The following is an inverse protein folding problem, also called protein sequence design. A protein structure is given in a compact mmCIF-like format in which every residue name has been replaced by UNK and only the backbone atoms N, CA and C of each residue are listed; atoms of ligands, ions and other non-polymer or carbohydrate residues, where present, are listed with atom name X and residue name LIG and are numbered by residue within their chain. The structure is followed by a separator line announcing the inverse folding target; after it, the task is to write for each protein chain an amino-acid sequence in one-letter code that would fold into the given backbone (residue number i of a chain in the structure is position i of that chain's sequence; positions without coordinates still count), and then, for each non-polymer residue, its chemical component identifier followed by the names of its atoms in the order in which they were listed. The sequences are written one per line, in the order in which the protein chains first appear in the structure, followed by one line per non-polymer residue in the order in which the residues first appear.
data_IF_395028880440
#
_entry.id   IF_395028880440
#
_cell.length_a   1.000
_cell.length_b   1.000
_cell.length_c   1.000
_cell.angle_alpha   90.00
_cell.angle_beta   90.00
_cell.angle_gamma   90.00
#
_symmetry.space_group_name_H-M   'P 1'
#
loop_
_entity.id
_entity.type
_entity.pdbx_description
1 polymer ?
#
# COMPACT_ATOMS: atom_id res chain seq x y z
N UNK A 1 0.99 -22.45 8.55
CA UNK A 1 -0.02 -21.77 7.90
C UNK A 1 0.39 -19.81 7.72
N UNK A 2 0.25 -19.72 6.64
CA UNK A 2 0.17 -18.38 5.81
C UNK A 2 -0.89 -17.54 6.43
N UNK A 3 -0.73 -16.74 7.56
CA UNK A 3 -2.13 -15.60 7.83
C UNK A 3 -2.60 -15.11 6.89
N UNK A 4 -3.55 -14.54 6.23
CA UNK A 4 -3.52 -13.33 5.33
C UNK A 4 -4.79 -12.25 6.29
N UNK A 5 -4.65 -11.00 5.56
CA UNK A 5 -5.13 -9.80 5.84
C UNK A 5 -5.68 -9.37 5.01
N UNK A 6 -6.84 -9.13 4.76
CA UNK A 6 -7.69 -8.16 3.87
C UNK A 6 -7.61 -6.68 4.63
N UNK A 7 -7.55 -5.70 4.12
CA UNK A 7 -7.30 -4.38 5.00
C UNK A 7 -8.59 -3.72 3.21
N UNK A 8 -9.79 -2.86 3.49
CA UNK A 8 -10.74 -2.47 2.87
C UNK A 8 -10.79 -0.87 3.04
N UNK A 9 -10.56 -0.09 2.44
CA UNK A 9 -10.42 1.34 2.34
C UNK A 9 -11.73 1.94 2.00
N UNK A 10 -12.94 2.64 2.46
CA UNK A 10 -13.70 3.81 1.78
C UNK A 10 -13.03 4.97 1.66
N UNK A 11 -13.97 5.41 0.19
CA UNK A 11 -13.82 6.89 -0.29
C UNK A 11 -13.49 7.86 0.84
N UNK A 12 -11.67 8.08 0.25
CA UNK A 12 -10.78 9.55 1.47
C UNK A 12 -10.18 9.56 2.71
N UNK A 13 -10.12 7.89 2.92
CA UNK A 13 -9.48 7.15 3.62
C UNK A 13 -7.82 7.32 3.47
N UNK A 14 -7.07 7.72 4.42
CA UNK A 14 -5.28 7.63 4.35
C UNK A 14 -5.02 6.14 4.37
N UNK A 15 -4.56 5.67 3.27
CA UNK A 15 -3.95 4.51 2.83
C UNK A 15 -2.67 4.12 3.81
N UNK A 16 -2.04 4.61 4.30
CA UNK A 16 -0.92 4.17 4.69
C UNK A 16 -0.70 4.38 6.19
N UNK A 17 -1.76 5.08 6.87
CA UNK A 17 -2.39 5.53 7.89
C UNK A 17 -2.98 3.88 8.44
N UNK A 18 -4.26 3.61 7.64
CA UNK A 18 -4.84 2.65 7.88
C UNK A 18 -4.28 1.20 7.79
N UNK A 19 -3.20 1.22 6.73
CA UNK A 19 -2.55 0.29 6.94
C UNK A 19 -2.00 -0.62 7.89
N UNK A 20 -0.73 0.72 8.33
CA UNK A 20 0.03 0.97 9.60
C UNK A 20 -1.06 0.41 10.94
N UNK A 21 -2.15 0.61 11.20
CA UNK A 21 -2.87 0.82 12.13
C UNK A 21 -3.49 -1.10 12.17
N UNK A 22 -4.06 -1.36 10.97
CA UNK A 22 -4.37 -2.83 10.95
C UNK A 22 -3.92 -3.93 11.03
N UNK A 23 -2.48 -3.54 10.73
CA UNK A 23 -1.16 -4.40 10.96
C UNK A 23 -0.98 -4.45 12.21
N UNK A 24 -0.94 -3.09 12.94
CA UNK A 24 -0.41 -3.26 14.50
C UNK A 24 -1.19 -4.12 14.83
N UNK A 25 -2.90 -4.18 14.77
CA UNK A 25 -4.11 -4.88 15.36
C UNK A 25 -3.37 -6.30 15.94
N UNK A 26 -2.46 -6.70 14.40
CA UNK A 26 -2.47 -7.91 14.53
C UNK A 26 -0.94 -8.55 15.51
N UNK A 27 -0.47 -7.36 15.83
CA UNK A 27 1.05 -7.47 16.15
C UNK A 27 1.79 -8.56 16.06
N UNK A 28 2.38 -8.40 14.61
CA UNK A 28 2.95 -9.19 13.64
C UNK A 28 4.31 -8.28 13.64
N UNK A 29 5.33 -9.08 13.51
CA UNK A 29 6.88 -8.29 13.03
C UNK A 29 7.22 -7.68 11.63
N UNK A 30 6.25 -8.81 10.78
CA UNK A 30 6.23 -8.13 9.00
C UNK A 30 5.20 -8.81 8.59
N UNK A 31 4.09 -7.57 7.26
CA UNK A 31 3.13 -8.32 6.47
C UNK A 31 4.46 -7.93 4.92
N UNK A 32 3.46 -8.54 4.07
CA UNK A 32 3.94 -8.20 3.04
C UNK A 32 2.61 -8.16 2.10
N UNK A 33 2.76 -6.98 1.33
CA UNK A 33 1.18 -6.81 0.18
C UNK A 33 1.83 -8.48 -0.93
N UNK A 34 0.69 -8.49 -1.20
CA UNK A 34 0.17 -9.77 -2.58
C UNK A 34 -0.66 -9.15 -3.40
N UNK A 35 -1.84 -8.63 -3.35
CA UNK A 35 -2.41 -7.62 -4.19
C UNK A 35 -3.28 -6.28 -3.63
N UNK A 36 -3.44 -5.79 -4.49
CA UNK A 36 -4.03 -4.98 -4.18
C UNK A 36 -5.73 -4.40 -5.42
N UNK A 37 -6.43 -4.03 -5.16
CA UNK A 37 -7.57 -3.49 -6.16
C UNK A 37 -8.67 -2.68 -5.59
N UNK A 38 -8.47 -1.54 -6.73
CA UNK A 38 -9.59 -0.44 -6.59
C UNK A 38 -8.45 0.94 -7.16
N UNK A 39 -8.67 1.83 -6.74
CA UNK A 39 -8.46 3.37 -7.14
C UNK A 39 -7.68 4.54 -6.13
N UNK A 40 -6.82 5.49 -6.22
CA UNK A 40 -6.06 6.20 -5.59
C UNK A 40 -6.73 7.69 -6.18
N UNK A 41 -6.47 8.54 -5.04
CA UNK A 41 -6.71 9.91 -5.38
C UNK A 41 -5.59 10.83 -4.04
N UNK A 42 -5.62 11.99 -4.56
CA UNK A 42 -4.73 12.90 -3.80
C UNK A 42 -3.29 12.44 -3.20
N UNK A 43 -2.30 11.36 -3.81
CA UNK A 43 -1.27 10.61 -3.61
C UNK A 43 0.19 11.58 -4.07
N UNK A 44 1.02 10.97 -3.71
CA UNK A 44 2.29 11.14 -4.12
C UNK A 44 2.99 9.72 -4.28
N UNK A 45 3.81 9.86 -5.12
CA UNK A 45 5.03 8.70 -5.48
C UNK A 45 6.53 9.13 -5.47
N UNK A 46 7.25 8.67 -4.98
CA UNK A 46 8.75 8.93 -5.34
C UNK A 46 9.06 7.97 -6.34
N UNK A 47 9.56 7.96 -7.63
CA UNK A 47 9.95 7.09 -8.36
C UNK A 47 11.74 7.78 -8.62
N UNK A 48 12.62 6.70 -8.58
CA UNK A 48 13.96 6.23 -9.28
C UNK A 48 13.86 7.58 -10.94
N UNK A 49 13.03 6.59 -11.90
CA UNK A 49 12.92 6.70 -13.12
C UNK A 49 12.54 8.00 -13.95
N UNK A 50 11.65 8.42 -13.16
CA UNK A 50 10.41 9.25 -13.56
C UNK A 50 10.92 10.77 -12.22
N UNK A 51 9.35 11.63 -12.68
CA UNK A 51 9.75 12.62 -11.76
C UNK A 51 8.73 12.30 -10.66
N UNK A 52 9.35 12.95 -9.62
CA UNK A 52 7.80 12.66 -8.43
C UNK A 52 6.58 13.09 -8.98
N UNK A 53 5.81 12.51 -8.14
CA UNK A 53 4.73 12.79 -8.63
C UNK A 53 3.85 13.32 -7.57
N UNK A 54 3.44 14.33 -7.07
CA UNK A 54 3.18 15.27 -5.59
C UNK A 54 1.75 16.06 -5.57
N UNK A 55 0.74 15.24 -4.87
CA UNK A 55 -0.84 15.39 -4.85
C UNK A 55 -1.47 15.50 -5.88
N UNK A 56 -1.61 14.18 -6.69
CA UNK A 56 -2.13 13.76 -8.25
C UNK A 56 -3.22 13.98 -7.42
N UNK A 57 -4.49 14.70 -7.76
CA UNK A 57 -5.84 14.65 -7.51
C UNK A 57 -6.43 13.89 -8.41
N UNK A 58 -6.10 13.27 -9.27
CA UNK A 58 -7.19 12.69 -10.35
C UNK A 58 -6.84 11.11 -9.93
N UNK A 59 -7.76 10.21 -9.92
CA UNK A 59 -8.31 8.66 -9.66
C UNK A 59 -7.06 7.40 -10.74
N UNK A 60 -6.31 6.89 -10.17
CA UNK A 60 -5.92 5.81 -10.50
C UNK A 60 -6.15 4.64 -10.57
N UNK A 61 -5.96 3.56 -10.82
CA UNK A 61 -6.27 2.07 -10.84
C UNK A 61 -4.63 1.69 -10.20
N UNK A 62 -4.91 0.65 -9.30
CA UNK A 62 -3.86 -0.21 -8.57
C UNK A 62 -3.82 -1.01 -10.13
N UNK A 63 -2.21 -1.23 -10.24
CA UNK A 63 -2.25 -2.01 -11.40
C UNK A 63 -1.50 -3.20 -11.02
N UNK A 64 -0.24 -2.95 -10.04
CA UNK A 64 0.87 -3.92 -8.85
C UNK A 64 0.66 -2.92 -7.83
N UNK A 65 1.08 -4.08 -6.98
CA UNK A 65 1.85 -3.52 -5.19
C UNK A 65 2.72 -4.60 -4.91
N UNK A 66 3.68 -4.05 -4.33
CA UNK A 66 5.25 -4.55 -3.61
C UNK A 66 5.20 -4.03 -2.26
N UNK A 67 6.05 -4.65 -1.79
CA UNK A 67 6.42 -3.83 -0.81
C UNK A 67 6.41 -4.92 0.61
N UNK A 68 6.48 -4.07 2.34
CA UNK A 68 5.94 -4.97 3.09
C UNK A 68 6.15 -3.71 4.22
N UNK A 69 5.55 -4.36 5.39
CA UNK A 69 5.05 -3.45 6.64
C UNK A 69 6.21 -4.24 7.34
N UNK A 70 6.88 -3.58 8.45
CA UNK A 70 8.06 -4.26 9.53
C UNK A 70 7.70 -3.09 10.34
N UNK A 71 7.73 -4.02 11.77
CA UNK A 71 7.17 -3.85 13.16
C UNK A 71 9.04 -2.97 12.96
N UNK A 72 8.97 -1.77 13.60
CA UNK A 72 10.34 -1.10 14.43
C UNK A 72 10.45 -1.49 15.68
N UNK A 73 11.63 -0.63 16.50
CA UNK A 73 11.58 -0.32 18.04
C UNK A 73 10.30 0.56 18.06
N UNK A 74 9.68 0.10 19.55
CA UNK A 74 8.83 0.89 20.34
C UNK A 74 7.67 0.77 19.66
N UNK A 75 7.02 -0.29 18.78
CA UNK A 75 6.11 -0.88 18.53
C UNK A 75 5.61 0.24 17.52
N UNK A 76 6.21 0.78 17.07
CA UNK A 76 6.67 1.65 15.60
C UNK A 76 6.52 0.56 14.10
N UNK A 77 5.60 1.08 13.19
CA UNK A 77 5.64 0.40 12.01
C UNK A 77 6.18 1.03 11.00
N UNK A 78 6.99 0.72 10.23
CA UNK A 78 7.34 1.30 8.74
C UNK A 78 6.34 0.68 7.62
N UNK A 79 5.74 1.43 6.59
CA UNK A 79 5.35 0.94 5.78
C UNK A 79 6.05 1.43 4.16
N UNK A 80 6.59 0.41 3.48
CA UNK A 80 7.50 0.71 2.35
C UNK A 80 6.39 -0.47 1.28
N UNK A 81 6.08 0.35 0.39
CA UNK A 81 4.54 0.32 -0.63
C UNK A 81 5.26 0.94 -1.57
N UNK A 82 5.38 -0.06 -2.59
CA UNK A 82 5.56 0.40 -3.80
C UNK A 82 4.29 0.10 -5.06
N UNK A 83 4.10 1.31 -5.65
CA UNK A 83 2.71 0.42 -6.71
C UNK A 83 3.39 1.16 -8.31
N UNK A 84 2.06 0.39 -8.91
CA UNK A 84 2.13 0.71 -10.53
C UNK A 84 0.51 1.24 -10.73
N UNK A 85 0.44 2.26 -11.10
CA UNK A 85 -0.80 2.56 -11.16
C UNK A 85 -1.40 3.46 -12.82
N UNK A 86 -2.11 3.24 -12.58
CA UNK A 86 -3.19 3.85 -14.16
C UNK A 86 -4.23 4.36 -14.34
N UNK A 87 -3.65 5.76 -15.24
CA UNK A 87 -4.71 6.75 -15.05
C UNK A 87 -6.21 6.21 -15.61
N UNK A 88 -7.19 6.48 -14.62
CA UNK A 88 -8.80 5.63 -14.67
C UNK A 88 -9.17 6.66 -16.38
N UNK A 89 -9.28 8.07 -16.44
CA UNK A 89 -9.45 8.19 -17.50
C UNK A 89 -8.37 8.78 -18.98
N UNK A 90 -7.32 7.92 -19.02
CA UNK A 90 -6.71 7.71 -20.14
C UNK A 90 -6.37 6.94 -21.40
N UNK A 91 -6.90 7.06 -22.36
CA UNK A 91 -6.86 6.16 -23.59
C UNK A 91 -5.20 5.26 -24.17
N UNK A 92 -4.26 6.37 -23.54
CA UNK A 92 -3.33 5.55 -23.41
C UNK A 92 -3.00 5.46 -22.32
N UNK A 93 -2.45 4.02 -21.49
CA UNK A 93 -2.10 3.63 -20.73
C UNK A 93 -0.41 4.17 -20.07
N UNK A 94 -0.07 5.35 -19.46
CA UNK A 94 1.23 5.68 -19.26
C UNK A 94 1.33 4.95 -17.87
N UNK A 95 1.93 3.94 -17.27
CA UNK A 95 1.80 3.50 -16.04
C UNK A 95 2.66 4.73 -15.33
N UNK A 96 1.98 5.19 -14.48
CA UNK A 96 3.26 5.57 -13.09
C UNK A 96 3.59 4.98 -12.06
N UNK A 97 4.88 4.83 -11.94
CA UNK A 97 5.44 3.39 -10.94
C UNK A 97 6.40 4.19 -9.87
N UNK A 98 6.16 4.21 -8.04
CA UNK A 98 7.09 4.94 -7.09
C UNK A 98 6.82 4.34 -5.75
N UNK A 99 7.95 4.63 -4.74
CA UNK A 99 7.30 4.08 -3.81
C UNK A 99 6.08 5.66 -3.20
N UNK A 100 5.01 5.10 -2.51
CA UNK A 100 3.90 5.58 -2.16
C UNK A 100 4.11 6.45 -0.65
N UNK A 101 4.07 7.76 -0.70
CA UNK A 101 4.42 8.74 0.37
C UNK A 101 3.19 9.11 0.82
N UNK A 102 2.18 9.68 0.57
CA UNK A 102 0.85 9.53 0.33
C UNK A 102 -0.02 9.33 -0.36
N UNK A 103 -1.47 8.81 0.34
CA UNK A 103 -2.36 8.82 -1.15
C UNK A 103 -3.63 8.37 -0.12
N UNK A 104 -5.28 8.55 -0.83
CA UNK A 104 -6.26 8.53 -0.50
C UNK A 104 -7.45 7.56 -1.23
N UNK A 105 -7.69 6.68 -0.70
CA UNK A 105 -8.61 6.11 -1.13
C UNK A 105 -9.76 6.47 -2.30
N UNK A 106 -9.91 5.96 -3.66
CA UNK A 106 -10.99 6.44 -3.85
C UNK A 106 -12.30 5.34 -4.47
N UNK A 107 -13.08 5.75 -3.80
CA UNK A 107 -14.22 4.11 -3.82
C UNK A 107 -13.17 3.44 -3.02
N UNK A 108 -13.78 2.10 -3.18
CA UNK A 108 -13.22 1.11 -2.75
C UNK A 108 -11.73 0.46 -2.68
N UNK A 109 -10.75 0.55 -2.34
CA UNK A 109 -9.69 0.21 -2.29
C UNK A 109 -9.04 -1.00 -2.00
N UNK A 110 -8.78 -2.23 -1.62
CA UNK A 110 -8.37 -3.25 -0.89
C UNK A 110 -7.00 -3.75 -1.25
N UNK A 111 -5.96 -3.57 0.10
CA UNK A 111 -5.20 -4.63 -0.17
C UNK A 111 -4.90 -5.66 0.83
N UNK A 112 -4.18 -7.06 0.26
CA UNK A 112 -4.21 -8.44 0.55
C UNK A 112 -2.84 -8.71 1.41
N UNK A 113 -2.58 -8.82 2.37
CA UNK A 113 -1.26 -9.25 2.77
C UNK A 113 -1.06 -10.25 3.82
N UNK A 114 0.60 -11.00 3.16
CA UNK A 114 0.52 -11.98 4.70
C UNK A 114 1.31 -11.66 5.58
N UNK A 115 0.87 -12.08 6.39
CA UNK A 115 1.30 -11.50 7.53
C UNK A 115 2.82 -13.02 8.09
N UNK A 116 3.70 -12.32 9.15
CA UNK A 116 4.63 -13.15 9.81
C UNK A 116 5.18 -12.41 10.72
N UNK A 117 5.97 -13.53 11.75
CA UNK A 117 6.21 -13.54 13.30
C UNK A 117 7.68 -14.14 12.89
N UNK A 118 8.37 -13.72 13.59
CA UNK A 118 9.71 -14.45 13.21
C UNK A 118 9.69 -15.16 14.14
N UNK A 119 9.36 -15.50 15.30
CA UNK A 119 8.79 -16.09 16.53
C UNK A 119 8.41 -17.31 16.14
N UNK A 120 8.22 -17.74 14.88
CA UNK A 120 7.64 -18.98 14.33
C UNK A 120 8.98 -19.69 13.89
N UNK A 121 10.14 -18.90 13.49
CA UNK A 121 10.87 -20.17 12.91
C UNK A 121 12.09 -20.61 13.53
N UNK A 122 12.17 -20.90 14.66
CA UNK A 122 12.98 -21.20 15.78
C UNK A 122 12.12 -23.04 16.27
N UNK A 123 11.82 -23.68 15.35
CA UNK A 123 11.21 -24.91 15.68
C UNK A 123 12.17 -26.07 14.73
#
# INVERSE_FOLDING_TARGET
MEKQLVISFSDGEDVLAGIKEAVKQHDVDMARFRSADGCLKDFELISDDYKDLKGVPEEHFVDKVSGRVLKQKDENYSVDLHLTLLKKAASKTNPVSGELRKGLASGELTFILTLSSLKSMIH
#
